data_IF_904636572626
#
_entry.id   IF_904636572626
#
_cell.length_a   1.000
_cell.length_b   1.000
_cell.length_c   1.000
_cell.angle_alpha   90.00
_cell.angle_beta   90.00
_cell.angle_gamma   90.00
#
_symmetry.space_group_name_H-M   'P 1'
#
loop_
_entity.id
_entity.type
_entity.pdbx_description
1 polymer ?
#
# COMPACT_ATOMS: atom_id res chain seq x y z
N UNK A 1 -18.56 -25.43 -79.30
CA UNK A 1 -18.94 -24.02 -78.61
C UNK A 1 -20.00 -23.87 -78.15
N UNK A 2 -20.75 -25.03 -77.61
CA UNK A 2 -22.23 -24.09 -76.85
C UNK A 2 -21.62 -25.03 -75.59
N UNK A 3 -20.48 -25.46 -75.06
CA UNK A 3 -19.75 -25.59 -73.57
C UNK A 3 -18.81 -24.88 -73.02
N UNK A 4 -18.72 -23.74 -73.78
CA UNK A 4 -17.55 -23.03 -73.39
C UNK A 4 -18.62 -21.77 -73.04
N UNK A 5 -19.84 -21.52 -73.61
CA UNK A 5 -20.36 -20.31 -73.57
C UNK A 5 -21.26 -20.78 -71.63
N UNK A 6 -21.67 -21.47 -71.55
CA UNK A 6 -22.08 -21.76 -70.52
C UNK A 6 -21.01 -21.58 -69.41
N UNK A 7 -20.23 -21.74 -69.37
CA UNK A 7 -18.81 -21.93 -68.16
C UNK A 7 -18.68 -20.35 -68.28
N UNK A 8 -18.59 -19.54 -69.13
CA UNK A 8 -18.24 -18.28 -69.42
C UNK A 8 -19.54 -17.60 -68.74
N UNK A 9 -21.05 -18.18 -68.69
CA UNK A 9 -21.85 -17.06 -68.21
C UNK A 9 -22.04 -17.88 -66.68
N UNK A 10 -21.60 -18.81 -66.07
CA UNK A 10 -21.84 -19.43 -65.24
C UNK A 10 -20.59 -18.68 -64.17
N UNK A 11 -19.65 -17.87 -64.58
CA UNK A 11 -18.12 -17.28 -64.30
C UNK A 11 -18.82 -15.91 -63.74
N UNK A 12 -19.57 -15.39 -65.04
CA UNK A 12 -20.08 -14.11 -64.92
C UNK A 12 -20.92 -14.09 -63.82
N UNK A 13 -22.21 -15.11 -63.85
CA UNK A 13 -22.90 -14.88 -62.41
C UNK A 13 -22.48 -14.97 -60.83
N UNK A 14 -21.42 -16.09 -60.93
CA UNK A 14 -20.51 -15.91 -59.58
C UNK A 14 -19.76 -14.69 -59.16
N UNK A 15 -19.75 -14.16 -60.14
CA UNK A 15 -18.69 -12.54 -59.77
C UNK A 15 -19.91 -11.78 -59.24
N UNK A 16 -21.12 -11.46 -59.93
CA UNK A 16 -21.83 -10.39 -59.36
C UNK A 16 -22.36 -10.99 -58.03
N UNK A 17 -22.09 -11.86 -57.46
CA UNK A 17 -22.85 -12.32 -56.14
C UNK A 17 -21.85 -11.65 -54.90
N UNK A 18 -20.18 -11.65 -55.61
CA UNK A 18 -19.60 -11.23 -54.45
C UNK A 18 -19.33 -9.25 -54.05
N UNK A 19 -20.04 -8.75 -55.12
CA UNK A 19 -20.00 -7.15 -54.84
C UNK A 19 -20.84 -6.44 -53.75
N UNK A 20 -21.82 -7.48 -52.76
CA UNK A 20 -22.84 -6.84 -51.97
C UNK A 20 -22.18 -6.76 -50.55
N UNK A 21 -20.70 -5.86 -50.35
CA UNK A 21 -20.82 -5.46 -49.40
C UNK A 21 -21.14 -4.40 -48.96
N UNK A 22 -22.36 -4.20 -48.38
CA UNK A 22 -23.30 -2.84 -47.74
C UNK A 22 -22.46 -2.55 -47.02
N UNK A 23 -21.43 -1.03 -47.46
CA UNK A 23 -20.49 -0.12 -46.37
C UNK A 23 -21.91 0.35 -45.70
N UNK A 24 -22.99 -0.51 -45.41
CA UNK A 24 -24.09 0.87 -44.19
C UNK A 24 -23.17 0.56 -43.07
N UNK A 25 -21.76 1.89 -42.81
CA UNK A 25 -21.50 2.02 -41.89
C UNK A 25 -22.85 2.60 -41.10
N UNK A 26 -23.16 1.64 -40.28
CA UNK A 26 -24.19 1.51 -38.92
C UNK A 26 -23.64 2.51 -37.85
N UNK A 27 -23.87 3.77 -37.67
CA UNK A 27 -23.36 4.41 -36.86
C UNK A 27 -23.73 4.06 -35.56
N UNK A 28 -22.87 3.68 -34.66
CA UNK A 28 -23.43 3.40 -33.24
C UNK A 28 -24.04 4.31 -32.78
N UNK A 29 -25.48 3.65 -31.98
CA UNK A 29 -26.24 4.71 -31.76
C UNK A 29 -25.51 5.56 -30.53
N UNK A 30 -25.51 6.92 -30.72
CA UNK A 30 -25.23 7.89 -29.75
C UNK A 30 -25.60 7.23 -28.70
N UNK A 31 -25.01 7.04 -27.64
CA UNK A 31 -25.35 7.28 -25.91
C UNK A 31 -26.40 7.98 -25.56
N UNK A 32 -26.99 8.88 -25.57
CA UNK A 32 -27.55 9.99 -24.93
C UNK A 32 -27.26 9.73 -23.69
N UNK A 33 -26.90 10.41 -22.80
CA UNK A 33 -26.84 10.11 -21.40
C UNK A 33 -28.11 11.29 -21.05
N UNK A 34 -28.84 10.77 -19.94
CA UNK A 34 -30.14 11.34 -19.56
C UNK A 34 -29.47 11.86 -18.34
N UNK A 35 -29.06 13.13 -17.80
CA UNK A 35 -28.87 14.33 -16.60
C UNK A 35 -30.23 13.97 -15.80
N UNK A 36 -29.71 13.06 -14.41
CA UNK A 36 -30.27 13.04 -13.47
C UNK A 36 -31.39 14.68 -13.09
N UNK A 37 -32.46 15.00 -12.61
CA UNK A 37 -33.38 16.06 -11.74
C UNK A 37 -32.84 15.95 -10.03
N UNK A 38 -31.70 16.33 -9.70
CA UNK A 38 -31.03 16.08 -8.71
C UNK A 38 -30.16 17.13 -8.47
N UNK A 39 -30.14 17.81 -7.34
CA UNK A 39 -29.40 18.93 -6.68
C UNK A 39 -29.05 17.98 -5.57
N UNK A 40 -27.62 18.40 -5.41
CA UNK A 40 -26.74 18.27 -4.23
C UNK A 40 -27.49 19.33 -3.05
N UNK A 41 -27.61 18.86 -2.21
CA UNK A 41 -28.26 19.48 -0.66
C UNK A 41 -27.26 19.35 0.46
N UNK A 42 -26.26 18.71 0.37
CA UNK A 42 -25.23 18.17 1.94
C UNK A 42 -23.87 18.16 1.47
N UNK A 43 -22.93 18.41 1.91
CA UNK A 43 -21.75 18.05 1.41
C UNK A 43 -20.95 16.64 1.83
N UNK A 44 -20.47 16.09 1.20
CA UNK A 44 -19.39 14.54 1.71
C UNK A 44 -19.05 15.07 3.23
N UNK A 45 -18.28 16.09 3.55
CA UNK A 45 -17.45 16.38 4.62
C UNK A 45 -18.54 16.34 5.52
N UNK A 46 -19.88 16.84 6.11
CA UNK A 46 -21.06 16.61 6.35
C UNK A 46 -21.22 15.43 7.18
N UNK A 47 -21.34 14.44 5.77
CA UNK A 47 -21.54 13.37 6.05
C UNK A 47 -20.27 12.13 6.53
N UNK A 48 -18.99 12.86 6.16
CA UNK A 48 -18.10 12.32 6.94
C UNK A 48 -17.72 12.61 8.69
N UNK A 49 -18.41 13.44 8.80
CA UNK A 49 -18.07 14.44 10.50
C UNK A 49 -19.28 13.77 11.23
N UNK A 50 -20.16 12.85 10.89
CA UNK A 50 -21.21 11.93 11.79
C UNK A 50 -21.23 10.52 10.96
N UNK A 51 -20.13 9.97 10.65
CA UNK A 51 -19.60 8.51 10.45
C UNK A 51 -18.75 8.59 11.67
N UNK A 52 -18.89 7.26 12.14
CA UNK A 52 -17.88 7.09 13.32
C UNK A 52 -17.76 5.16 13.24
N UNK A 53 -17.35 4.73 13.93
CA UNK A 53 -17.49 2.54 13.79
C UNK A 53 -18.72 2.28 14.10
N UNK A 54 -19.51 2.80 14.81
CA UNK A 54 -20.92 2.24 14.69
C UNK A 54 -21.90 2.80 13.78
N UNK A 55 -22.43 1.50 12.96
CA UNK A 55 -23.02 1.83 11.85
C UNK A 55 -24.35 2.26 12.00
N UNK A 56 -24.54 3.72 11.32
CA UNK A 56 -25.70 4.68 11.73
C UNK A 56 -26.38 4.24 10.34
N UNK A 57 -28.19 4.73 10.24
CA UNK A 57 -29.18 4.53 9.81
C UNK A 57 -29.31 6.37 9.14
N UNK A 58 -28.75 6.56 8.08
CA UNK A 58 -29.02 8.24 7.78
C UNK A 58 -30.91 8.49 7.16
N UNK A 59 -30.82 9.34 8.31
CA UNK A 59 -32.34 9.46 8.25
C UNK A 59 -32.93 10.77 7.23
N UNK A 60 -32.33 11.47 6.85
CA UNK A 60 -32.38 12.70 6.17
C UNK A 60 -32.64 12.63 4.28
N UNK A 61 -33.51 13.19 3.89
CA UNK A 61 -33.26 13.15 2.53
C UNK A 61 -32.50 14.24 1.98
N UNK A 62 -31.38 13.53 2.12
CA UNK A 62 -30.28 14.59 1.48
C UNK A 62 -29.13 13.82 0.66
N UNK A 63 -28.56 14.62 -0.58
CA UNK A 63 -27.88 14.33 -1.88
C UNK A 63 -26.45 14.85 -1.64
N UNK A 64 -25.74 13.86 -1.49
CA UNK A 64 -24.24 13.73 -1.71
C UNK A 64 -23.72 14.17 -3.41
N UNK A 65 -22.78 14.54 -3.91
CA UNK A 65 -21.97 13.96 -5.07
C UNK A 65 -20.88 13.99 -5.09
N UNK A 66 -20.18 13.07 -5.84
CA UNK A 66 -19.05 12.98 -5.56
C UNK A 66 -18.31 11.59 -7.23
N UNK A 67 -17.31 11.81 -7.16
CA UNK A 67 -16.39 11.38 -8.35
C UNK A 67 -16.01 9.91 -8.26
N UNK A 68 -16.26 8.85 -9.11
CA UNK A 68 -15.59 7.71 -9.40
C UNK A 68 -14.40 7.38 -9.65
N UNK A 69 -13.35 7.00 -8.48
CA UNK A 69 -12.06 7.04 -8.74
C UNK A 69 -11.47 5.04 -8.88
N UNK A 70 -12.54 4.36 -8.50
CA UNK A 70 -12.26 2.73 -8.70
C UNK A 70 -13.11 2.42 -9.80
N UNK A 71 -12.60 0.87 -10.72
CA UNK A 71 -12.89 0.27 -11.48
C UNK A 71 -12.91 -0.92 -11.53
N UNK A 72 -13.74 -1.58 -11.53
CA UNK A 72 -13.88 -3.38 -11.37
C UNK A 72 -13.54 -3.85 -12.93
N UNK A 73 -13.64 -3.17 -13.69
CA UNK A 73 -13.32 -3.59 -15.51
C UNK A 73 -12.22 -4.86 -15.70
N UNK A 74 -11.18 -4.34 -14.81
CA UNK A 74 -9.74 -5.27 -14.63
C UNK A 74 -9.89 -6.68 -13.74
N UNK A 75 -11.09 -6.48 -13.00
CA UNK A 75 -11.10 -7.47 -12.10
C UNK A 75 -10.82 -6.99 -10.34
N UNK A 76 -9.62 -6.35 -10.48
CA UNK A 76 -8.88 -6.32 -9.33
C UNK A 76 -9.73 -4.89 -8.03
N UNK A 77 -10.82 -4.88 -8.83
CA UNK A 77 -12.15 -4.47 -7.64
C UNK A 77 -13.15 -5.44 -7.35
N UNK A 78 -13.74 -5.29 -6.68
CA UNK A 78 -14.84 -6.77 -6.67
C UNK A 78 -16.05 -6.06 -5.76
N UNK A 79 -17.24 -5.84 -6.31
CA UNK A 79 -18.75 -5.27 -5.84
C UNK A 79 -18.67 -4.33 -4.71
N UNK A 80 -17.70 -3.35 -5.36
CA UNK A 80 -17.63 -2.19 -4.71
C UNK A 80 -16.94 -1.16 -5.31
N UNK A 81 -17.27 0.21 -5.31
CA UNK A 81 -16.87 1.42 -6.21
C UNK A 81 -16.35 2.41 -4.91
N UNK A 82 -15.36 3.13 -5.17
CA UNK A 82 -14.36 3.79 -4.53
C UNK A 82 -15.28 5.34 -5.33
N UNK A 83 -15.10 6.20 -4.23
CA UNK A 83 -15.68 7.72 -4.71
C UNK A 83 -14.59 8.65 -3.75
N UNK A 84 -14.73 10.05 -4.53
CA UNK A 84 -14.18 10.99 -3.68
C UNK A 84 -15.06 12.40 -4.02
N UNK A 85 -14.48 13.27 -3.51
CA UNK A 85 -14.73 14.77 -3.68
C UNK A 85 -13.52 15.41 -4.92
N UNK A 86 -13.74 16.20 -5.11
CA UNK A 86 -12.92 16.96 -6.30
C UNK A 86 -11.86 18.06 -4.55
N UNK A 87 -10.60 17.79 -4.50
CA UNK A 87 -9.60 19.01 -3.76
C UNK A 87 -9.89 20.03 -4.18
N UNK A 88 -9.95 20.81 -3.24
CA UNK A 88 -10.02 22.74 -3.41
C UNK A 88 -8.51 23.03 -3.06
N UNK A 89 -8.03 24.44 -3.12
CA UNK A 89 -6.79 24.65 -2.32
C UNK A 89 -6.85 24.91 -0.96
N UNK A 90 -8.03 24.50 -0.30
CA UNK A 90 -8.15 24.86 1.40
C UNK A 90 -8.56 23.10 1.76
N UNK A 91 -9.10 22.77 0.65
CA UNK A 91 -9.88 21.17 1.22
C UNK A 91 -9.39 19.91 0.78
N UNK A 92 -8.58 19.31 1.19
CA UNK A 92 -8.19 18.09 0.51
C UNK A 92 -9.34 17.30 -0.16
N UNK A 93 -9.05 16.58 -0.84
CA UNK A 93 -10.16 15.38 -1.33
C UNK A 93 -10.90 13.99 0.00
N UNK A 94 -12.01 13.60 0.11
CA UNK A 94 -12.59 13.23 0.93
C UNK A 94 -13.26 11.65 -0.03
N UNK A 95 -12.66 10.71 0.42
CA UNK A 95 -12.76 9.35 -0.21
C UNK A 95 -13.60 8.62 0.83
N UNK A 96 -14.63 8.00 0.10
CA UNK A 96 -15.08 6.59 0.69
C UNK A 96 -15.70 5.44 -0.12
N UNK A 97 -16.06 4.64 0.55
CA UNK A 97 -16.61 3.49 -0.46
C UNK A 97 -18.11 2.72 -0.35
N UNK A 98 -18.44 3.00 -1.62
CA UNK A 98 -20.01 1.63 -1.79
C UNK A 98 -20.05 0.45 -1.84
N UNK A 99 -20.19 -0.36 -1.37
CA UNK A 99 -20.21 -1.87 -1.80
C UNK A 99 -21.14 -1.89 -2.39
N UNK A 100 -21.49 -2.72 -3.56
CA UNK A 100 -22.92 -3.34 -4.14
C UNK A 100 -22.76 -4.41 -4.66
N UNK A 101 -23.69 -5.00 -4.67
CA UNK A 101 -24.13 -6.12 -4.91
C UNK A 101 -24.56 -6.72 -6.34
N UNK A 102 -23.12 -6.22 -7.42
CA UNK A 102 -23.50 -6.35 -9.07
C UNK A 102 -21.96 -6.20 -9.36
N UNK A 103 -21.55 -6.86 -10.42
CA UNK A 103 -20.21 -6.55 -10.98
C UNK A 103 -20.45 -5.75 -12.60
N UNK A 104 -19.29 -5.36 -12.90
CA UNK A 104 -19.34 -4.85 -14.18
C UNK A 104 -20.00 -3.54 -14.20
N UNK A 105 -19.89 -2.81 -12.68
CA UNK A 105 -20.07 -1.44 -12.55
C UNK A 105 -19.15 -0.33 -13.10
N UNK A 106 -18.08 -0.55 -13.60
CA UNK A 106 -17.50 -0.06 -14.57
C UNK A 106 -18.37 0.67 -16.11
N UNK A 107 -19.60 -0.17 -15.96
CA UNK A 107 -20.30 0.40 -17.57
C UNK A 107 -20.83 1.22 -17.29
N UNK A 108 -22.00 1.59 -16.01
CA UNK A 108 -23.04 2.55 -15.73
C UNK A 108 -21.86 3.78 -14.67
N UNK A 109 -20.81 3.39 -13.84
CA UNK A 109 -19.89 4.35 -13.42
C UNK A 109 -18.51 4.28 -13.66
N UNK A 110 -18.49 5.29 -14.65
CA UNK A 110 -16.81 5.38 -15.20
C UNK A 110 -16.28 5.95 -14.40
N UNK A 111 -14.49 6.40 -14.69
CA UNK A 111 -13.76 6.39 -13.87
C UNK A 111 -14.24 8.19 -14.41
N UNK A 112 -13.94 8.99 -13.06
CA UNK A 112 -14.04 10.64 -13.61
C UNK A 112 -16.01 11.09 -13.24
N UNK A 113 -16.59 9.73 -13.17
CA UNK A 113 -18.27 10.40 -13.54
C UNK A 113 -18.49 11.05 -12.20
N UNK A 114 -19.42 12.03 -12.28
CA UNK A 114 -20.26 12.67 -11.48
C UNK A 114 -20.99 11.37 -11.15
N UNK A 115 -21.37 11.37 -9.59
CA UNK A 115 -22.73 10.44 -9.24
C UNK A 115 -23.87 10.96 -7.96
N UNK A 116 -24.63 11.17 -8.10
CA UNK A 116 -25.74 11.69 -7.24
C UNK A 116 -25.47 10.58 -6.51
N UNK A 117 -25.62 10.52 -4.88
CA UNK A 117 -25.70 9.55 -3.92
C UNK A 117 -26.77 9.93 -2.92
N UNK A 118 -28.40 9.61 -3.41
CA UNK A 118 -29.25 9.37 -2.17
C UNK A 118 -28.66 8.93 -0.70
N UNK A 119 -29.05 9.46 0.17
CA UNK A 119 -28.34 9.47 1.38
C UNK A 119 -29.87 8.50 2.42
N UNK A 120 -30.67 9.23 2.23
CA UNK A 120 -32.17 8.70 3.29
C UNK A 120 -32.15 7.05 3.24
N UNK A 121 -32.30 6.60 3.82
CA UNK A 121 -32.21 5.08 4.57
C UNK A 121 -31.09 4.08 4.22
N UNK A 122 -29.88 4.96 4.01
CA UNK A 122 -28.90 4.41 4.09
C UNK A 122 -27.85 4.45 4.89
N UNK A 123 -27.00 3.40 5.32
CA UNK A 123 -26.09 3.40 6.45
C UNK A 123 -24.47 3.86 6.53
N UNK A 124 -24.17 4.68 7.20
CA UNK A 124 -22.80 4.87 7.17
C UNK A 124 -22.08 4.37 8.70
N UNK A 125 -20.90 3.91 8.42
CA UNK A 125 -19.93 3.74 9.20
C UNK A 125 -18.49 3.85 8.91
N UNK A 126 -17.45 3.44 9.41
CA UNK A 126 -15.98 3.82 9.48
C UNK A 126 -15.44 2.39 9.64
N UNK A 127 -15.06 1.88 9.26
CA UNK A 127 -14.31 0.73 8.85
C UNK A 127 -12.84 0.80 8.76
N UNK A 128 -11.71 0.58 9.76
CA UNK A 128 -10.75 0.46 9.41
C UNK A 128 -9.73 1.98 8.62
N UNK A 129 -10.63 2.71 9.49
CA UNK A 129 -10.20 4.28 9.08
C UNK A 129 -11.24 5.13 7.77
N UNK A 130 -11.76 3.79 7.27
CA UNK A 130 -12.60 4.69 5.90
C UNK A 130 -13.94 4.39 5.55
N UNK A 131 -14.64 5.52 5.51
CA UNK A 131 -16.09 5.96 5.24
C UNK A 131 -16.68 4.95 4.51
N UNK A 132 -17.43 4.17 5.06
CA UNK A 132 -18.92 3.62 4.04
C UNK A 132 -19.86 4.24 3.70
N UNK A 133 -20.61 3.59 2.84
CA UNK A 133 -22.16 3.62 2.60
C UNK A 133 -22.75 2.91 1.76
N UNK A 134 -24.01 2.63 2.59
CA UNK A 134 -24.68 1.14 1.80
C UNK A 134 -25.65 0.73 2.42
N UNK A 135 -26.19 -0.37 2.57
CA UNK A 135 -27.04 -0.61 3.50
C UNK A 135 -26.86 -1.45 4.58
N UNK A 136 -27.99 -1.96 5.77
CA UNK A 136 -27.26 -2.12 6.48
C UNK A 136 -27.01 -4.07 6.21
N UNK A 137 -25.94 -4.61 6.98
CA UNK A 137 -25.24 -6.17 7.24
C UNK A 137 -25.41 -6.03 8.73
N UNK A 138 -26.10 -7.80 9.00
CA UNK A 138 -25.86 -7.55 10.30
C UNK A 138 -24.85 -9.10 10.45
N UNK A 139 -23.89 -9.52 11.24
CA UNK A 139 -23.34 -10.96 10.85
C UNK A 139 -24.35 -11.72 11.59
N UNK A 140 -23.52 -12.86 11.86
CA UNK A 140 -23.70 -14.29 12.49
C UNK A 140 -24.23 -13.69 14.68
N UNK A 141 -23.52 -12.79 14.13
CA UNK A 141 -22.90 -12.34 15.90
C UNK A 141 -23.34 -11.02 16.52
N UNK A 142 -24.58 -11.12 15.03
CA UNK A 142 -25.60 -9.81 15.65
C UNK A 142 -24.78 -8.50 15.69
N UNK A 143 -23.76 -8.24 15.25
CA UNK A 143 -22.92 -7.31 14.89
C UNK A 143 -23.30 -6.49 13.54
N UNK A 144 -23.76 -4.82 13.48
CA UNK A 144 -23.86 -4.32 12.64
C UNK A 144 -22.75 -3.62 11.91
N UNK A 145 -22.83 -3.70 10.54
CA UNK A 145 -22.08 -3.04 9.60
C UNK A 145 -23.11 -2.13 8.29
N UNK A 146 -21.90 -1.71 7.49
CA UNK A 146 -22.25 -1.14 6.38
C UNK A 146 -22.18 -2.42 5.39
N UNK A 147 -22.99 -3.02 4.88
CA UNK A 147 -22.82 -3.90 3.51
C UNK A 147 -23.46 -3.40 2.17
N UNK A 148 -23.61 -4.25 1.22
CA UNK A 148 -24.02 -3.67 0.38
C UNK A 148 -25.32 -3.69 -0.41
N UNK A 149 -25.14 -2.42 -1.12
CA UNK A 149 -26.50 -1.86 -1.87
C UNK A 149 -26.93 -3.54 -2.59
N UNK A 150 -28.42 -3.31 -2.61
CA UNK A 150 -28.71 -4.47 -3.87
C UNK A 150 -28.77 -4.64 -4.88
N UNK A 151 -28.85 -5.66 -5.94
CA UNK A 151 -28.19 -5.35 -7.52
C UNK A 151 -29.73 -4.77 -7.76
N UNK A 152 -30.69 -4.93 -7.25
CA UNK A 152 -32.10 -4.09 -7.77
C UNK A 152 -32.59 -2.83 -6.98
N UNK A 153 -31.80 -2.54 -6.16
CA UNK A 153 -31.98 -0.97 -5.39
C UNK A 153 -30.35 0.21 -5.95
N UNK A 154 -29.60 -0.67 -6.03
CA UNK A 154 -28.21 0.32 -6.25
C UNK A 154 -28.34 1.44 -6.61
N UNK A 155 -29.23 1.59 -8.12
CA UNK A 155 -29.38 2.61 -9.34
C UNK A 155 -30.44 3.20 -8.40
N UNK A 156 -31.10 3.48 -7.88
CA UNK A 156 -31.84 4.76 -6.97
C UNK A 156 -31.40 5.15 -5.76
N UNK A 157 -30.16 4.45 -5.79
CA UNK A 157 -29.40 5.33 -4.68
C UNK A 157 -27.93 5.97 -5.30
N UNK A 158 -27.54 5.58 -6.36
CA UNK A 158 -26.36 5.87 -7.11
C UNK A 158 -27.25 6.28 -8.64
N UNK A 159 -26.97 7.59 -8.64
CA UNK A 159 -27.67 7.87 -9.56
C UNK A 159 -26.43 8.91 -10.47
N UNK A 160 -25.88 8.18 -11.66
CA UNK A 160 -24.69 8.55 -12.73
C UNK A 160 -25.82 9.99 -13.32
N UNK A 161 -24.52 10.97 -13.52
CA UNK A 161 -24.74 12.19 -13.97
C UNK A 161 -23.75 12.23 -15.32
N UNK A 162 -24.33 13.33 -16.61
CA UNK A 162 -23.79 13.42 -17.60
C UNK A 162 -22.00 14.07 -17.63
N UNK A 163 -21.91 14.58 -16.75
CA UNK A 163 -20.88 15.54 -15.91
C UNK A 163 -19.66 14.04 -15.51
N UNK A 164 -18.47 14.26 -16.94
CA UNK A 164 -17.28 13.87 -16.34
C UNK A 164 -15.86 14.30 -16.11
N UNK A 165 -15.12 14.43 -15.47
CA UNK A 165 -14.10 15.07 -15.18
C UNK A 165 -12.38 14.37 -15.68
N UNK A 166 -11.50 15.01 -15.74
CA UNK A 166 -10.54 14.14 -15.95
C UNK A 166 -9.48 13.76 -14.97
N UNK A 167 -9.36 12.60 -15.22
CA UNK A 167 -8.46 11.71 -13.98
C UNK A 167 -7.27 12.81 -13.36
N UNK A 168 -6.65 13.53 -13.94
CA UNK A 168 -5.59 14.37 -13.46
C UNK A 168 -6.13 15.50 -12.26
N UNK A 169 -7.60 15.82 -12.29
CA UNK A 169 -8.76 16.62 -11.26
C UNK A 169 -8.78 15.61 -9.84
N UNK A 170 -8.35 14.38 -10.46
CA UNK A 170 -8.57 13.13 -9.16
C UNK A 170 -7.43 12.58 -8.31
N UNK A 171 -6.23 12.89 -9.31
CA UNK A 171 -5.27 12.16 -8.87
C UNK A 171 -4.78 12.90 -7.70
N UNK A 172 -4.21 12.61 -6.52
CA UNK A 172 -3.43 13.18 -5.31
C UNK A 172 -2.17 12.38 -5.34
N UNK A 173 -1.38 13.37 -5.86
CA UNK A 173 0.19 13.21 -5.97
C UNK A 173 0.90 13.29 -4.62
N UNK A 174 1.41 12.51 -4.20
CA UNK A 174 1.91 12.63 -3.18
C UNK A 174 3.34 11.39 -2.71
N UNK A 175 3.85 11.64 -1.61
CA UNK A 175 5.28 10.74 -1.25
C UNK A 175 4.75 9.73 -0.69
N UNK A 176 5.30 8.65 -0.53
CA UNK A 176 5.19 7.49 0.14
C UNK A 176 4.87 7.69 2.22
N UNK A 177 6.03 8.36 2.25
CA UNK A 177 5.64 9.05 3.69
C UNK A 177 4.46 9.55 4.40
N UNK A 178 3.63 10.47 3.47
CA UNK A 178 2.02 11.20 3.29
C UNK A 178 1.37 10.05 3.16
N UNK A 179 1.74 9.08 2.50
CA UNK A 179 0.43 7.89 1.63
C UNK A 179 -0.01 7.27 3.20
N UNK A 180 0.51 6.75 4.12
CA UNK A 180 0.05 5.91 5.12
C UNK A 180 -0.83 7.01 6.16
N UNK A 181 -2.05 7.18 5.85
CA UNK A 181 -3.32 8.36 6.73
C UNK A 181 -4.42 7.73 6.33
N UNK A 182 -5.10 7.66 7.19
CA UNK A 182 -6.25 7.60 6.77
C UNK A 182 -7.22 8.51 6.22
N UNK A 183 -7.22 10.25 6.23
CA UNK A 183 -7.51 11.25 5.12
C UNK A 183 -7.48 10.64 3.49
N UNK A 184 -6.60 9.55 3.46
CA UNK A 184 -6.35 8.96 2.14
C UNK A 184 -6.93 8.13 1.32
N UNK A 185 -7.91 7.77 2.39
CA UNK A 185 -8.50 6.08 1.82
C UNK A 185 -9.59 6.58 1.06
N UNK A 186 -9.85 5.41 0.27
CA UNK A 186 -10.40 5.39 -0.86
C UNK A 186 -10.57 6.85 -2.11
N UNK A 187 -9.32 7.21 -2.02
CA UNK A 187 -8.76 8.41 -3.13
C UNK A 187 -7.91 7.88 -3.97
N UNK A 188 -8.22 8.40 -5.22
CA UNK A 188 -6.82 8.27 -6.38
C UNK A 188 -5.66 8.59 -5.97
N UNK A 189 -4.20 7.50 -5.81
CA UNK A 189 -2.82 8.50 -5.51
C UNK A 189 -2.05 8.32 -6.58
N UNK A 190 -1.20 8.82 -6.79
CA UNK A 190 0.11 8.45 -7.52
C UNK A 190 1.11 8.83 -6.57
N UNK A 191 1.59 7.76 -6.51
CA UNK A 191 3.09 7.67 -6.28
C UNK A 191 4.12 7.64 -7.33
N UNK A 192 5.23 8.38 -7.18
CA UNK A 192 6.51 8.44 -8.03
C UNK A 192 7.85 7.99 -7.18
N UNK A 193 8.67 7.57 -8.00
CA UNK A 193 10.48 7.09 -8.24
C UNK A 193 9.83 5.76 -6.88
N UNK A 194 8.75 5.31 -7.12
CA UNK A 194 8.48 4.09 -6.20
C UNK A 194 9.19 2.46 -7.08
N UNK A 195 9.56 1.79 -6.74
CA UNK A 195 9.66 0.33 -7.09
C UNK A 195 9.32 -0.83 -5.88
N UNK A 196 9.20 -1.60 -6.62
CA UNK A 196 8.54 -3.35 -5.66
C UNK A 196 9.81 -3.75 -5.44
N UNK A 197 9.28 -4.23 -3.74
CA UNK A 197 10.84 -4.74 -3.29
C UNK A 197 11.37 -6.15 -3.88
N UNK A 198 12.13 -6.63 -3.21
CA UNK A 198 12.90 -7.49 -3.98
C UNK A 198 12.43 -8.70 -3.91
N UNK A 199 11.47 -9.18 -3.17
CA UNK A 199 11.31 -10.67 -2.93
C UNK A 199 10.21 -10.45 -4.08
N UNK A 200 9.45 -9.52 -4.83
CA UNK A 200 8.40 -9.58 -5.87
C UNK A 200 8.94 -10.31 -7.04
N UNK A 201 10.19 -9.42 -7.42
CA UNK A 201 10.70 -9.33 -8.40
C UNK A 201 11.33 -10.77 -9.33
N UNK A 202 10.54 -10.79 -10.49
CA UNK A 202 10.66 -12.25 -10.98
C UNK A 202 9.23 -12.92 -11.02
N UNK A 203 8.26 -12.63 -9.84
CA UNK A 203 7.05 -13.42 -9.31
C UNK A 203 6.23 -12.39 -10.28
N UNK A 204 4.50 -13.47 -10.03
CA UNK A 204 3.51 -12.59 -10.78
C UNK A 204 2.91 -11.78 -9.94
N UNK A 205 1.88 -10.86 -10.29
CA UNK A 205 0.93 -9.89 -9.26
C UNK A 205 0.71 -10.95 -8.52
N UNK A 206 0.01 -12.08 -8.92
CA UNK A 206 -0.77 -13.01 -7.39
C UNK A 206 -0.03 -13.98 -8.42
N UNK A 207 0.66 -14.54 -6.68
CA UNK A 207 0.87 -16.26 -6.39
C UNK A 207 0.17 -16.83 -5.85
N UNK A 208 -0.55 -17.53 -5.66
CA UNK A 208 -1.07 -18.51 -4.68
C UNK A 208 -0.13 -19.22 -3.50
N UNK A 209 1.17 -18.91 -4.01
CA UNK A 209 2.16 -18.79 -2.59
C UNK A 209 2.14 -18.64 -1.28
N UNK A 210 1.24 -16.94 -1.76
CA UNK A 210 1.41 -15.25 -0.94
C UNK A 210 -0.12 -15.04 -1.63
N UNK A 211 -1.07 -16.14 -1.11
CA UNK A 211 -2.50 -15.59 -1.45
C UNK A 211 -2.75 -15.33 0.26
N UNK A 212 -2.99 -14.09 0.22
CA UNK A 212 -4.21 -13.43 1.43
C UNK A 212 -5.84 -12.79 1.28
N UNK A 213 -6.11 -13.93 1.34
CA UNK A 213 -7.93 -13.72 1.03
C UNK A 213 -8.42 -13.41 -0.29
N UNK A 214 -8.09 -14.27 -1.66
CA UNK A 214 -7.91 -14.00 -2.67
C UNK A 214 -7.32 -13.35 -3.72
N UNK A 215 -6.10 -12.82 -3.39
CA UNK A 215 -4.86 -11.97 -3.47
C UNK A 215 -3.43 -12.23 -3.01
N UNK A 216 -2.70 -11.08 -3.77
CA UNK A 216 -1.24 -10.90 -3.25
C UNK A 216 -1.22 -9.47 -2.87
N UNK A 217 -0.44 -9.70 -1.50
CA UNK A 217 0.10 -8.33 -1.11
C UNK A 217 1.57 -8.69 -1.67
N UNK A 218 2.63 -7.41 -2.89
CA UNK A 218 3.93 -7.28 -2.66
C UNK A 218 4.45 -5.72 -2.27
N UNK A 219 5.18 -5.69 -1.68
CA UNK A 219 5.75 -4.35 -1.03
C UNK A 219 5.91 -3.28 -2.48
N UNK A 220 5.25 -2.50 -1.67
CA UNK A 220 5.96 -1.00 -3.04
C UNK A 220 7.00 -0.30 -2.40
N UNK A 221 8.27 0.41 -2.78
CA UNK A 221 8.80 0.97 -1.65
C UNK A 221 9.22 2.50 -2.42
N UNK A 222 9.71 2.81 -1.77
CA UNK A 222 10.50 4.31 -2.06
C UNK A 222 11.71 4.28 -1.45
N UNK A 223 12.60 5.22 -2.17
CA UNK A 223 14.37 5.40 -1.86
C UNK A 223 14.70 5.67 -0.42
N UNK A 224 13.42 6.28 0.47
CA UNK A 224 14.04 6.41 2.06
C UNK A 224 13.44 5.35 2.52
N UNK A 225 13.08 3.43 2.15
CA UNK A 225 12.50 3.26 3.12
C UNK A 225 11.50 2.56 3.36
N UNK A 226 10.75 3.80 3.28
CA UNK A 226 9.11 3.76 3.19
C UNK A 226 7.85 2.39 1.94
N UNK A 227 6.97 1.83 2.84
CA UNK A 227 6.77 0.62 1.88
C UNK A 227 5.06 0.89 2.02
N UNK A 228 4.40 0.22 0.97
CA UNK A 228 2.81 0.39 1.35
C UNK A 228 2.67 -1.28 0.77
N UNK A 229 1.80 -1.85 0.60
CA UNK A 229 1.46 -2.62 0.20
C UNK A 229 0.43 -2.65 -0.98
N UNK A 230 1.51 -3.18 -2.50
CA UNK A 230 0.46 -3.41 -3.60
C UNK A 230 -0.41 -4.54 -3.56
N UNK A 231 -1.05 -4.63 -4.01
CA UNK A 231 -2.42 -5.79 -3.61
C UNK A 231 -2.98 -5.88 -5.12
N UNK A 232 -3.12 -7.07 -5.33
CA UNK A 232 -3.55 -7.28 -6.84
C UNK A 232 -4.18 -8.50 -6.26
N UNK A 233 -5.94 -8.59 -6.72
CA UNK A 233 -6.97 -10.08 -6.86
C UNK A 233 -6.04 -11.27 -7.80
N UNK A 234 -6.68 -12.32 -7.78
CA UNK A 234 -6.63 -13.20 -8.35
C UNK A 234 -7.94 -13.40 -9.48
N UNK A 235 -8.75 -12.54 -9.57
CA UNK A 235 -9.28 -12.52 -10.22
C UNK A 235 -9.19 -11.01 -11.55
N UNK A 236 -7.85 -10.26 -11.14
CA UNK A 236 -7.23 -9.53 -12.08
C UNK A 236 -6.78 -10.14 -13.65
N UNK A 237 -7.22 -9.46 -14.43
CA UNK A 237 -6.68 -9.51 -16.19
C UNK A 237 -5.27 -9.40 -16.29
N UNK A 238 -5.06 -8.82 -15.24
CA UNK A 238 -2.92 -8.79 -15.59
C UNK A 238 -2.42 -9.59 -14.07
N UNK A 239 -2.93 -10.44 -13.22
CA UNK A 239 -2.73 -11.53 -12.00
C UNK A 239 -1.87 -12.37 -12.57
N UNK A 240 -1.57 -12.50 -14.03
CA UNK A 240 -0.66 -13.73 -14.12
C UNK A 240 0.94 -13.15 -14.86
N UNK A 241 0.74 -11.61 -15.11
CA UNK A 241 2.14 -11.43 -15.58
C UNK A 241 2.87 -10.56 -14.76
N UNK A 242 4.31 -10.84 -14.97
CA UNK A 242 5.42 -10.22 -13.91
C UNK A 242 5.40 -8.80 -13.50
N UNK A 243 5.34 -8.81 -12.14
CA UNK A 243 6.00 -7.83 -11.79
C UNK A 243 6.89 -6.83 -12.25
N UNK A 244 6.99 -5.52 -12.54
CA UNK A 244 8.21 -5.10 -13.24
C UNK A 244 9.10 -5.00 -12.54
N UNK A 245 10.83 -4.71 -13.35
CA UNK A 245 11.61 -5.14 -12.31
C UNK A 245 12.50 -3.34 -12.34
N UNK A 246 11.67 -2.49 -12.38
CA UNK A 246 12.01 -1.19 -12.79
C UNK A 246 11.33 -0.23 -11.66
N UNK A 247 12.10 1.41 -11.71
CA UNK A 247 11.21 2.50 -10.83
C UNK A 247 10.01 2.83 -11.55
N UNK A 248 9.30 3.50 -11.01
CA UNK A 248 8.79 4.76 -11.86
C UNK A 248 7.27 5.23 -10.81
N UNK A 249 6.50 5.43 -11.75
CA UNK A 249 4.89 5.69 -11.54
C UNK A 249 4.08 4.30 -10.73
N UNK A 250 3.20 4.53 -9.66
CA UNK A 250 2.11 4.16 -9.68
C UNK A 250 1.20 4.59 -8.87
N UNK A 251 -0.05 4.18 -9.87
CA UNK A 251 -1.99 5.28 -9.31
C UNK A 251 -2.21 4.06 -8.70
N UNK A 252 -3.30 4.12 -8.04
CA UNK A 252 -4.33 3.41 -7.22
C UNK A 252 -4.94 3.90 -6.48
N UNK A 253 -6.04 3.08 -5.56
CA UNK A 253 -6.95 3.70 -4.13
C UNK A 253 -6.13 2.99 -3.44
N UNK A 254 -5.84 4.31 -2.34
CA UNK A 254 -5.47 3.46 -0.72
C UNK A 254 -6.40 3.24 -0.32
N UNK A 255 -6.37 1.58 0.09
CA UNK A 255 -7.51 0.99 0.94
C UNK A 255 -6.51 0.49 2.72
N UNK A 256 -7.23 -0.20 3.39
CA UNK A 256 -6.84 -0.30 4.58
C UNK A 256 -7.69 -1.67 5.54
N UNK A 257 -6.86 -2.74 5.47
CA UNK A 257 -7.70 -3.55 6.39
C UNK A 257 -6.93 -4.14 7.63
N UNK A 258 -7.32 -4.23 8.67
CA UNK A 258 -7.26 -3.78 10.09
C UNK A 258 -6.04 -2.60 10.30
N UNK A 259 -4.50 -2.74 10.21
CA UNK A 259 -3.38 -1.93 10.48
C UNK A 259 -3.22 -1.91 8.63
N UNK A 260 -3.26 -2.48 8.20
CA UNK A 260 -2.26 -2.93 6.87
C UNK A 260 -2.62 -1.80 5.69
N UNK A 261 -2.13 -1.05 5.24
CA UNK A 261 -2.44 0.17 4.42
C UNK A 261 -2.27 -0.56 2.57
N UNK A 262 -3.01 -0.36 1.98
CA UNK A 262 -3.09 -1.27 0.30
C UNK A 262 -3.24 -0.57 -0.79
N UNK A 263 -2.00 -0.10 -1.54
CA UNK A 263 -2.51 0.54 -2.67
C UNK A 263 -3.22 -0.69 -3.62
N UNK A 264 -4.44 -0.43 -4.55
CA UNK A 264 -4.76 -1.27 -5.47
C UNK A 264 -4.86 -0.70 -6.36
N UNK A 265 -4.14 -0.80 -7.50
CA UNK A 265 -4.28 -0.50 -8.96
C UNK A 265 -5.69 -0.81 -9.75
N UNK A 266 -6.05 0.10 -10.65
CA UNK A 266 -7.67 -0.13 -11.20
C UNK A 266 -7.09 -1.20 -12.41
N UNK A 267 -6.34 -1.25 -12.86
CA UNK A 267 -5.36 -1.72 -14.17
C UNK A 267 -3.70 -1.67 -14.13
N UNK A 268 -3.61 -2.74 -14.86
CA UNK A 268 -1.65 -2.54 -15.34
C UNK A 268 -1.43 -1.32 -15.59
N UNK A 269 -2.00 -0.58 -16.53
CA UNK A 269 -1.98 0.76 -17.26
C UNK A 269 -1.50 1.71 -15.86
N UNK A 270 -1.95 1.43 -14.56
CA UNK A 270 -1.81 2.19 -13.48
C UNK A 270 -0.03 2.04 -12.54
N UNK A 271 0.20 1.00 -13.26
CA UNK A 271 1.95 0.85 -13.09
C UNK A 271 2.63 0.85 -14.24
N UNK A 272 3.45 2.45 -14.19
CA UNK A 272 4.87 2.99 -15.28
C UNK A 272 6.05 3.00 -14.71
N UNK A 273 6.79 1.97 -14.59
CA UNK A 273 7.96 1.36 -14.02
C UNK A 273 9.12 1.21 -15.18
N UNK A 274 9.20 2.55 -15.87
CA UNK A 274 10.13 2.48 -17.06
C UNK A 274 11.76 2.76 -16.28
N UNK A 275 11.78 3.20 -15.36
CA UNK A 275 13.15 3.97 -14.71
C UNK A 275 14.08 2.89 -14.57
N UNK A 276 15.58 2.74 -14.14
CA UNK A 276 16.14 2.18 -13.50
C UNK A 276 15.60 1.85 -12.01
N UNK A 277 15.72 0.74 -11.95
CA UNK A 277 15.38 0.10 -10.18
C UNK A 277 17.03 0.71 -9.28
N UNK A 278 16.68 0.76 -8.07
CA UNK A 278 17.88 1.31 -6.91
C UNK A 278 17.93 0.13 -6.55
N UNK A 279 19.13 -0.15 -6.42
CA UNK A 279 19.55 -1.44 -6.04
C UNK A 279 20.67 -0.54 -4.95
N UNK A 280 20.39 -1.32 -3.43
CA UNK A 280 21.46 -1.25 -2.62
C UNK A 280 23.02 -1.80 -2.26
N UNK A 281 24.08 -0.84 -2.04
CA UNK A 281 25.03 -2.15 -1.88
C UNK A 281 25.69 -1.69 -0.97
N UNK A 282 24.69 -2.08 -0.06
CA UNK A 282 24.75 -2.83 1.12
C UNK A 282 23.58 -3.24 1.64
N UNK A 283 23.00 -4.61 2.11
CA UNK A 283 21.85 -4.99 2.48
C UNK A 283 21.78 -6.25 3.37
N UNK A 284 20.84 -6.36 4.48
CA UNK A 284 20.29 -7.17 5.02
C UNK A 284 19.24 -7.05 5.62
N UNK A 285 18.67 -8.05 5.07
CA UNK A 285 16.76 -8.77 5.42
C UNK A 285 16.52 -9.48 6.24
N UNK A 286 18.01 -10.29 7.04
CA UNK A 286 17.51 -10.85 8.29
C UNK A 286 17.06 -12.34 7.66
N UNK A 287 16.53 -12.61 6.38
CA UNK A 287 15.92 -13.75 6.11
C UNK A 287 16.20 -15.13 6.27
N UNK A 288 17.96 -15.48 6.84
CA UNK A 288 18.47 -16.35 6.72
C UNK A 288 18.95 -16.22 8.48
N UNK A 289 18.33 -15.73 9.23
CA UNK A 289 18.35 -15.89 10.67
C UNK A 289 17.67 -17.04 11.24
N UNK A 290 18.48 -18.02 12.41
CA UNK A 290 17.54 -19.00 12.98
C UNK A 290 16.76 -18.54 13.86
N UNK A 291 15.73 -18.99 14.05
CA UNK A 291 14.69 -18.46 15.07
C UNK A 291 14.91 -18.92 16.40
N UNK A 292 14.72 -18.14 17.09
CA UNK A 292 15.05 -18.03 18.64
C UNK A 292 16.47 -17.86 19.01
N UNK A 293 17.51 -17.92 18.29
CA UNK A 293 18.92 -17.77 18.04
C UNK A 293 19.24 -16.36 18.48
N UNK A 294 20.44 -16.43 19.26
CA UNK A 294 21.04 -15.51 19.12
C UNK A 294 21.58 -15.30 17.74
N UNK A 295 21.75 -13.98 17.55
CA UNK A 295 22.03 -13.71 16.31
C UNK A 295 23.39 -13.52 16.05
N UNK A 296 23.74 -14.52 14.73
CA UNK A 296 25.31 -14.91 14.22
C UNK A 296 25.26 -14.77 12.84
N UNK A 297 25.45 -13.61 12.16
CA UNK A 297 25.15 -12.76 10.74
C UNK A 297 26.78 -12.77 10.41
N UNK A 298 27.29 -13.09 8.91
CA UNK A 298 28.79 -13.28 8.39
C UNK A 298 28.63 -11.49 8.37
N UNK A 299 29.70 -10.69 9.34
CA UNK A 299 30.44 -9.76 9.81
C UNK A 299 29.82 -8.49 10.44
N UNK A 300 28.41 -9.11 11.29
CA UNK A 300 27.65 -8.61 11.94
C UNK A 300 28.15 -8.66 13.46
N UNK A 301 28.50 -7.43 14.11
CA UNK A 301 28.58 -8.07 15.94
C UNK A 301 27.94 -7.72 16.84
N UNK A 302 27.37 -8.66 17.75
CA UNK A 302 26.37 -8.78 18.75
C UNK A 302 26.89 -8.21 19.94
N UNK A 303 26.90 -7.92 20.92
CA UNK A 303 27.61 -7.51 21.83
C UNK A 303 26.93 -6.98 23.38
N UNK A 304 26.89 -7.46 23.40
CA UNK A 304 26.30 -7.06 25.42
C UNK A 304 27.19 -6.39 26.30
N UNK A 305 26.80 -4.89 25.90
CA UNK A 305 27.43 -3.67 27.13
C UNK A 305 27.44 -4.05 28.58
N UNK A 306 25.82 -4.10 28.76
CA UNK A 306 25.30 -4.67 30.30
C UNK A 306 24.34 -5.52 30.10
N UNK A 307 23.83 -6.27 31.57
CA UNK A 307 23.35 -7.45 31.49
C UNK A 307 23.78 -8.74 30.63
N UNK A 308 22.82 -9.65 30.31
CA UNK A 308 23.38 -11.03 29.42
C UNK A 308 22.75 -11.34 28.18
N UNK A 309 22.21 -10.61 27.37
CA UNK A 309 21.03 -10.86 26.48
C UNK A 309 21.67 -10.73 25.40
N UNK A 310 21.36 -11.74 24.44
CA UNK A 310 21.98 -10.99 22.68
C UNK A 310 20.83 -10.43 22.00
N UNK A 311 20.76 -9.69 21.00
CA UNK A 311 19.90 -9.65 19.87
C UNK A 311 20.07 -11.20 19.63
N UNK A 312 18.59 -11.29 18.96
CA UNK A 312 18.43 -12.75 18.59
C UNK A 312 17.76 -12.90 17.18
N UNK A 313 17.78 -13.54 16.35
CA UNK A 313 17.42 -13.81 14.92
C UNK A 313 15.60 -14.27 15.43
N UNK A 314 14.40 -13.83 14.69
CA UNK A 314 13.18 -14.32 14.93
C UNK A 314 12.56 -14.60 13.28
N UNK A 315 11.73 -15.73 13.22
CA UNK A 315 11.29 -15.54 12.20
C UNK A 315 9.48 -15.54 12.34
N UNK A 316 8.73 -14.74 11.99
CA UNK A 316 7.18 -14.74 12.05
C UNK A 316 6.37 -14.77 10.68
N UNK A 317 5.94 -15.53 10.11
CA UNK A 317 5.10 -16.07 9.14
C UNK A 317 5.75 -15.98 7.98
N UNK A 318 7.33 -16.31 7.91
CA UNK A 318 7.84 -16.52 6.61
C UNK A 318 9.24 -15.06 6.77
N UNK A 319 8.66 -14.34 7.52
CA UNK A 319 9.49 -12.97 7.87
C UNK A 319 10.28 -13.42 8.82
N UNK A 320 11.67 -13.14 8.15
CA UNK A 320 13.32 -12.96 9.51
C UNK A 320 13.47 -11.70 9.51
N UNK A 321 13.93 -11.19 11.35
CA UNK A 321 14.09 -9.94 11.64
C UNK A 321 15.15 -10.18 12.86
N UNK A 322 15.55 -9.00 13.17
CA UNK A 322 16.14 -9.39 14.23
C UNK A 322 15.67 -8.50 15.54
N UNK A 323 15.79 -9.66 16.71
CA UNK A 323 14.95 -9.60 17.87
C UNK A 323 15.35 -9.06 18.76
N UNK A 324 15.20 -7.63 19.73
CA UNK A 324 16.11 -7.98 21.13
C UNK A 324 15.11 -7.40 21.91
N UNK A 325 14.71 -8.65 22.59
CA UNK A 325 13.40 -8.97 23.69
C UNK A 325 13.81 -9.16 25.05
N UNK A 326 13.63 -8.80 26.11
CA UNK A 326 13.47 -8.48 27.39
C UNK A 326 12.28 -9.17 28.20
N UNK A 327 11.40 -8.69 27.67
CA UNK A 327 10.25 -9.06 28.14
C UNK A 327 9.77 -10.57 29.00
N UNK A 328 9.50 -10.66 30.36
CA UNK A 328 9.12 -11.55 30.90
C UNK A 328 10.80 -12.09 31.59
N UNK A 329 11.95 -11.75 31.56
CA UNK A 329 12.95 -11.82 31.82
C UNK A 329 12.92 -11.11 33.31
N UNK A 330 13.95 -11.49 34.19
CA UNK A 330 14.47 -11.56 35.45
C UNK A 330 15.69 -10.08 35.83
N UNK A 331 16.17 -9.62 34.33
CA UNK A 331 17.30 -8.73 34.12
C UNK A 331 16.74 -7.36 34.61
N UNK A 332 17.93 -7.26 35.27
CA UNK A 332 17.36 -6.07 36.27
C UNK A 332 17.70 -4.65 35.05
N UNK A 333 18.61 -4.62 34.34
CA UNK A 333 19.30 -3.90 33.33
C UNK A 333 19.79 -4.80 32.20
N UNK A 334 19.79 -4.55 30.88
CA UNK A 334 20.50 -4.56 29.81
C UNK A 334 20.82 -3.99 28.62
N UNK A 335 21.92 -3.37 28.00
CA UNK A 335 22.44 -2.89 27.04
C UNK A 335 23.09 -3.67 25.95
N UNK A 336 22.33 -4.08 24.72
CA UNK A 336 22.98 -4.90 23.85
C UNK A 336 23.39 -4.28 22.52
N UNK A 337 24.17 -4.40 22.00
CA UNK A 337 24.66 -3.60 20.22
C UNK A 337 24.52 -4.37 19.44
N UNK A 338 23.56 -4.42 18.25
CA UNK A 338 23.85 -5.02 16.87
C UNK A 338 24.40 -4.15 15.82
N UNK A 339 25.94 -4.55 15.37
CA UNK A 339 26.19 -3.72 14.87
C UNK A 339 27.11 -4.66 13.38
N UNK A 340 26.61 -3.94 12.37
CA UNK A 340 27.02 -4.11 11.18
C UNK A 340 28.22 -4.51 10.79
N UNK A 341 28.28 -5.29 9.16
CA UNK A 341 29.63 -5.26 8.66
C UNK A 341 30.06 -3.80 8.52
N UNK A 342 31.64 -3.65 7.74
CA UNK A 342 31.92 -2.44 7.67
C UNK A 342 31.17 -2.05 6.00
N UNK A 343 30.66 -0.97 5.69
CA UNK A 343 30.45 -0.25 4.72
C UNK A 343 31.21 0.99 3.97
N UNK A 344 31.66 0.24 2.90
CA UNK A 344 32.66 1.07 2.04
C UNK A 344 32.15 2.32 1.21
N UNK A 345 32.13 3.09 1.84
CA UNK A 345 31.20 4.64 1.69
C UNK A 345 32.48 5.47 0.52
N UNK A 346 33.42 4.98 -0.09
CA UNK A 346 34.36 5.31 -1.05
C UNK A 346 33.84 5.04 -2.33
N UNK A 347 32.88 4.34 -2.99
CA UNK A 347 32.14 3.54 -3.84
C UNK A 347 31.20 4.22 -4.66
N UNK A 348 30.62 5.00 -3.63
CA UNK A 348 29.69 5.69 -4.07
C UNK A 348 29.28 7.13 -3.63
N UNK A 349 28.26 7.95 -4.10
CA UNK A 349 27.55 8.87 -3.60
C UNK A 349 26.73 9.59 -3.18
N UNK A 350 25.73 10.42 -2.62
CA UNK A 350 24.30 10.61 -2.16
C UNK A 350 23.99 8.86 -1.22
N UNK A 351 24.64 9.18 -0.10
CA UNK A 351 24.25 7.66 0.39
C UNK A 351 23.39 7.79 1.27
N UNK A 352 22.61 7.00 1.37
CA UNK A 352 20.90 7.05 2.08
C UNK A 352 20.92 5.63 2.95
N UNK A 353 20.99 6.02 4.08
CA UNK A 353 20.50 4.47 4.98
C UNK A 353 19.02 4.47 5.02
N UNK A 354 18.61 3.47 4.99
CA UNK A 354 17.22 2.80 5.33
C UNK A 354 17.15 1.36 5.90
N UNK A 355 15.71 1.56 6.61
CA UNK A 355 15.84 0.21 7.85
C UNK A 355 14.42 0.41 7.45
N UNK A 356 13.88 -0.90 8.37
CA UNK A 356 12.24 -1.20 9.02
C UNK A 356 12.33 -1.02 10.64
N UNK A 357 11.79 -0.89 11.34
CA UNK A 357 11.75 -1.33 13.08
C UNK A 357 10.26 -1.35 13.46
N UNK A 358 9.93 -2.02 14.29
CA UNK A 358 8.69 -2.60 15.07
C UNK A 358 9.15 -2.74 16.58
N UNK A 359 7.67 -2.38 17.22
CA UNK A 359 8.05 -2.88 18.73
C UNK A 359 6.79 -3.76 19.03
N UNK A 360 6.90 -4.76 20.53
CA UNK A 360 6.23 -4.92 21.45
C UNK A 360 5.90 -4.77 22.80
N UNK A 361 5.68 -4.37 23.23
CA UNK A 361 5.76 -4.18 25.31
C UNK A 361 6.14 -2.74 25.56
N UNK A 362 5.92 -2.02 24.65
CA UNK A 362 6.57 -0.89 24.85
C UNK A 362 5.41 0.18 25.37
N UNK A 363 5.62 -0.10 27.11
CA UNK A 363 4.44 0.95 27.99
C UNK A 363 5.01 2.27 27.80
N UNK A 364 5.86 3.13 27.82
CA UNK A 364 6.05 4.02 27.47
C UNK A 364 7.51 4.60 26.85
N UNK A 365 7.01 5.70 25.96
CA UNK A 365 8.43 6.43 25.42
C UNK A 365 9.53 6.97 26.50
N UNK A 366 10.45 6.03 26.42
CA UNK A 366 11.39 6.64 27.88
C UNK A 366 13.19 6.07 27.13
N UNK A 367 14.01 6.69 27.44
CA UNK A 367 15.49 6.23 27.10
C UNK A 367 16.32 5.32 27.84
N UNK A 368 15.11 4.68 29.06
CA UNK A 368 15.49 3.66 29.95
C UNK A 368 15.45 2.22 29.41
N UNK A 369 14.25 2.56 27.93
CA UNK A 369 14.13 1.74 26.92
C UNK A 369 13.62 2.07 25.82
N UNK A 370 15.07 1.97 25.06
CA UNK A 370 14.85 3.07 23.65
C UNK A 370 15.86 1.22 22.62
N UNK A 371 15.49 1.98 21.53
CA UNK A 371 16.44 1.47 20.63
C UNK A 371 17.01 3.12 20.01
N UNK A 372 18.26 2.88 20.06
CA UNK A 372 19.21 4.08 19.26
C UNK A 372 20.17 3.83 18.20
N UNK A 373 20.09 4.25 17.24
CA UNK A 373 20.90 3.94 16.02
C UNK A 373 22.06 5.12 15.95
N UNK A 374 23.17 4.26 15.46
CA UNK A 374 24.42 5.41 15.39
C UNK A 374 25.22 4.64 14.58
N UNK A 375 26.29 5.73 13.65
CA UNK A 375 26.91 5.91 12.79
C UNK A 375 28.61 5.52 13.68
N UNK A 376 29.76 4.40 12.98
CA UNK A 376 31.06 4.28 13.61
C UNK A 376 31.73 4.54 12.51
N UNK A 377 32.96 5.72 12.51
CA UNK A 377 33.91 5.64 11.63
C UNK A 377 35.55 4.64 12.30
N UNK A 378 35.61 4.03 12.93
CA UNK A 378 36.57 4.06 14.01
C UNK A 378 36.39 2.53 14.77
N UNK A 379 34.68 2.04 15.03
CA UNK A 379 34.89 0.54 15.12
C UNK A 379 35.67 -0.44 14.91
N UNK A 380 36.50 -1.33 16.16
CA UNK A 380 37.68 -1.84 15.09
C UNK A 380 36.82 -3.98 15.15
N UNK A 381 35.81 -4.11 15.42
CA UNK A 381 35.11 -4.88 15.55
C UNK A 381 34.36 -5.65 16.61
N UNK A 382 35.38 -5.47 18.03
CA UNK A 382 35.09 -6.11 19.24
C UNK A 382 35.55 -4.34 20.47
N UNK A 383 35.68 -3.59 20.26
CA UNK A 383 35.62 -2.87 21.85
C UNK A 383 34.90 -1.65 21.33
N UNK A 384 33.61 -1.84 22.00
CA UNK A 384 32.66 -0.11 21.97
C UNK A 384 33.48 0.69 22.97
N UNK A 385 33.72 0.55 23.46
CA UNK A 385 34.80 2.15 24.22
C UNK A 385 35.93 2.44 23.41
N UNK A 386 36.62 1.98 22.54
CA UNK A 386 37.53 2.77 21.53
C UNK A 386 36.86 3.58 20.62
N UNK A 387 35.62 3.00 19.93
CA UNK A 387 35.24 3.55 19.05
C UNK A 387 34.25 5.00 19.54
N UNK A 388 34.02 5.44 18.53
CA UNK A 388 33.31 6.86 18.46
C UNK A 388 31.68 6.64 17.74
N UNK A 389 30.75 6.55 18.61
CA UNK A 389 29.31 6.62 18.20
C UNK A 389 28.87 7.86 18.32
N UNK A 390 27.84 8.17 17.00
CA UNK A 390 27.69 9.16 16.40
C UNK A 390 26.22 9.03 16.34
N UNK A 391 25.14 9.89 17.11
CA UNK A 391 23.57 9.16 17.21
C UNK A 391 22.84 9.72 15.65
N UNK A 392 22.32 8.84 15.27
CA UNK A 392 21.74 8.97 13.40
C UNK A 392 19.95 9.24 14.07
N UNK A 393 20.04 10.22 13.65
CA UNK A 393 18.13 11.04 13.56
C UNK A 393 17.36 9.80 12.47
N UNK A 394 16.66 9.23 13.15
CA UNK A 394 15.78 8.20 12.72
C UNK A 394 14.18 8.21 12.80
N UNK A 395 13.39 7.72 12.31
CA UNK A 395 12.19 7.17 12.51
C UNK A 395 11.83 6.03 13.28
N UNK A 396 11.62 5.98 14.65
CA UNK A 396 11.65 4.80 15.40
C UNK A 396 9.71 4.86 16.14
N UNK A 397 9.75 3.44 16.16
CA UNK A 397 8.20 2.98 16.98
C UNK A 397 8.17 3.63 18.21
N UNK A 398 7.19 3.87 18.64
CA UNK A 398 7.11 5.03 19.86
C UNK A 398 5.64 3.68 20.72
N UNK A 399 5.40 4.21 21.80
CA UNK A 399 3.90 3.28 22.67
C UNK A 399 2.70 3.25 21.67
N UNK A 400 2.61 4.71 20.78
CA UNK A 400 1.64 4.15 20.28
C UNK A 400 1.53 3.31 19.13
N UNK A 401 2.57 2.91 18.35
CA UNK A 401 2.97 2.67 17.72
C UNK A 401 2.44 0.64 17.99
N UNK A 402 1.44 0.31 17.21
CA UNK A 402 0.77 -0.93 17.50
C UNK A 402 2.21 -1.98 16.99
N UNK A 403 1.66 -2.66 17.98
CA UNK A 403 2.72 -4.03 18.15
C UNK A 403 3.07 -5.00 16.83
N UNK A 404 4.48 -5.29 16.60
CA UNK A 404 4.66 -5.54 15.22
C UNK A 404 4.16 -5.05 14.44
N UNK A 405 3.74 -3.76 14.34
CA UNK A 405 4.12 -2.76 13.03
C UNK A 405 5.06 -2.82 12.17
N UNK A 406 5.93 -2.57 11.43
CA UNK A 406 7.40 -2.38 10.79
C UNK A 406 6.91 -0.83 10.54
N UNK A 407 7.50 0.43 10.84
CA UNK A 407 7.28 1.30 10.09
C UNK A 407 9.19 1.84 9.42
N UNK A 408 9.09 2.23 8.10
CA UNK A 408 10.59 2.99 7.95
C UNK A 408 11.07 3.84 8.88
N UNK A 409 12.26 4.12 8.53
CA UNK A 409 13.44 4.64 9.39
C UNK A 409 13.67 5.99 8.70
N UNK A 410 13.21 6.32 8.13
CA UNK A 410 13.04 7.31 6.62
C UNK A 410 14.59 7.35 6.12
N UNK A 411 14.93 7.96 5.08
CA UNK A 411 16.19 8.32 4.44
C UNK A 411 17.17 9.23 5.29
N UNK A 412 18.28 8.69 5.84
CA UNK A 412 18.81 8.93 6.49
C UNK A 412 20.38 9.39 5.74
N UNK A 413 20.94 10.77 5.68
CA UNK A 413 22.20 10.74 4.65
C UNK A 413 23.10 10.32 5.26
N UNK A 414 23.92 9.79 4.58
CA UNK A 414 25.42 9.50 5.28
C UNK A 414 26.39 10.12 4.15
N UNK A 415 25.95 10.66 3.44
CA UNK A 415 26.80 11.76 2.35
C UNK A 415 27.95 12.23 3.04
N UNK A 416 27.75 12.79 3.75
CA UNK A 416 29.27 13.25 5.06
C UNK A 416 30.81 12.13 5.47
N UNK A 417 30.29 11.04 5.13
CA UNK A 417 30.76 9.98 6.02
C UNK A 417 31.59 9.65 4.84
N UNK A 418 33.19 9.01 4.75
CA UNK A 418 34.06 8.64 3.68
C UNK A 418 34.95 7.54 4.67
N UNK A 419 35.12 6.75 3.72
CA UNK A 419 35.92 5.56 4.21
C UNK A 419 34.85 4.48 4.51
N UNK A 420 35.33 3.51 5.61
CA UNK A 420 34.51 1.93 6.25
C UNK A 420 34.14 2.68 7.53
N UNK A 421 32.59 2.49 7.19
CA UNK A 421 31.66 2.58 8.66
C UNK A 421 31.07 1.53 9.14
N UNK A 422 30.21 1.60 10.20
CA UNK A 422 29.61 1.06 10.58
C UNK A 422 28.41 1.20 11.45
N UNK A 423 26.96 0.68 11.23
CA UNK A 423 25.58 1.03 11.56
C UNK A 423 25.85 0.01 12.92
N UNK A 424 25.22 0.96 14.11
CA UNK A 424 24.98 -0.01 15.05
C UNK A 424 23.58 0.44 15.79
N UNK A 425 22.88 -0.61 15.86
CA UNK A 425 21.27 -0.43 16.77
C UNK A 425 21.55 -1.00 18.10
N UNK A 426 21.18 0.34 19.08
CA UNK A 426 21.72 0.03 20.41
C UNK A 426 20.40 0.03 21.32
N UNK A 427 20.12 -1.51 21.90
CA UNK A 427 18.91 -1.48 22.85
C UNK A 427 19.45 -0.57 24.34
N UNK A 428 18.42 -0.78 25.41
CA UNK A 428 18.61 -0.29 26.36
C UNK A 428 16.84 -0.86 26.66
N UNK A 429 17.35 -1.42 27.77
CA UNK A 429 16.19 -1.59 29.04
C UNK A 429 15.96 -2.55 30.35
N UNK A 430 15.13 -3.13 30.80
CA UNK A 430 14.84 -4.19 32.05
C UNK A 430 13.41 -4.83 31.74
N UNK A 431 13.83 -6.00 31.96
CA UNK A 431 13.22 -7.14 32.15
C UNK A 431 12.63 -7.37 33.68
N UNK A 432 13.33 -6.95 34.10
CA UNK A 432 12.39 -6.26 35.90
C UNK A 432 11.62 -5.29 36.33
N UNK A 433 11.90 -4.31 35.55
CA UNK A 433 10.34 -3.72 35.56
C UNK A 433 9.54 -3.37 34.44
N UNK A 434 8.58 -3.93 34.62
CA UNK A 434 7.66 -3.91 33.75
C UNK A 434 6.97 -2.41 32.69
N UNK A 435 7.51 -1.25 33.38
CA UNK A 435 7.52 -0.21 32.40
C UNK A 435 8.18 0.15 30.98
N UNK A 436 9.60 -0.98 31.46
CA UNK A 436 10.93 -0.85 30.45
C UNK A 436 11.21 -2.09 29.93
N UNK A 437 10.79 -3.17 29.81
CA UNK A 437 10.50 -4.19 29.50
C UNK A 437 10.05 -4.53 27.10
N UNK A 438 10.35 -3.46 26.80
CA UNK A 438 9.51 -3.29 25.82
C UNK A 438 10.37 -4.09 24.89
N UNK A 439 10.08 -4.41 24.09
CA UNK A 439 10.96 -5.35 22.64
C UNK A 439 11.14 -4.28 21.27
N UNK A 440 12.32 -4.20 20.43
CA UNK A 440 12.35 -3.72 19.68
C UNK A 440 12.51 -4.77 18.45
N UNK A 441 12.43 -4.24 17.24
CA UNK A 441 12.96 -5.63 15.94
C UNK A 441 13.65 -4.58 15.18
N UNK A 442 14.28 -5.30 13.95
CA UNK A 442 15.00 -4.38 13.00
C UNK A 442 15.07 -5.18 12.12
N UNK A 443 15.09 -4.69 10.80
CA UNK A 443 14.94 -5.31 9.75
C UNK A 443 14.83 -4.71 8.32
N UNK A 444 15.45 -5.27 6.98
CA UNK A 444 15.60 -4.49 5.27
C UNK A 444 16.52 -2.94 6.03
N UNK A 445 17.82 -3.44 6.32
CA UNK A 445 18.64 -2.39 6.82
C UNK A 445 19.38 -2.68 5.22
N UNK A 446 19.30 -1.83 4.52
CA UNK A 446 19.61 -1.10 3.06
C UNK A 446 20.67 0.36 3.25
N UNK A 447 21.62 0.23 2.39
CA UNK A 447 21.90 1.71 2.13
C UNK A 447 22.30 1.65 0.67
N UNK A 448 21.53 2.78 0.26
CA UNK A 448 21.53 3.12 -1.29
C UNK A 448 22.45 4.16 -2.06
N UNK A 449 22.96 4.25 -2.80
CA UNK A 449 24.05 5.46 -3.03
C UNK A 449 24.14 5.72 -4.60
N UNK A 450 25.16 6.80 -5.17
CA UNK A 450 24.85 6.96 -6.66
C UNK A 450 26.24 6.03 -6.76
N UNK A 451 25.99 5.29 -8.00
CA UNK A 451 27.78 5.30 -8.89
C UNK A 451 28.57 6.56 -9.56
#
# INVERSE_FOLDING_TARGET
>A
MKSTFYKSFLFLLLTITLSSCVTDEVAAPKLICTQPDLVTNTAVSEVHAVANAIVTQYKYDDIIEAYVVSSDESGNFFKSISFQTLATATTPAIGFSVPVDATNLYIDYRLGNKVYIKLKDQYTDILFGGMRIGSIFVNSYNEGGVGRLSQNDYKKVLNASCTNVSEDLLIRSISMSELLNDSNLNTLIELSDVQFTADAIGRHYFEETNNVGGATNWGLMDKLGNQVYFRTSSFSDFAGKLVPNGSGKVKGILTKYGTDYQLLPRSEKDVVMTGTRAIPFFSEDFETVVDKSNLSLPGWANIVQKGTLFWKGTVYSGNGYAEFNITGTKVVSNVAWLISPKIDMDVHTKEVLTFRTAQHHLDVDSQLNSLEVYVSTNFDGLNLATATWIPLVVNLPKQATPWYQFIGSGGVDLSSYNGKINIAFKYTGSGKNLALDGAFQVDDVQVFGDK
#
